data_IF_079415558229
#
_entry.id   IF_079415558229
#
_cell.length_a   1.000
_cell.length_b   1.000
_cell.length_c   1.000
_cell.angle_alpha   90.00
_cell.angle_beta   90.00
_cell.angle_gamma   90.00
#
_symmetry.space_group_name_H-M   'P 1'
#
loop_
_entity.id
_entity.type
_entity.pdbx_description
1 polymer ?
#
# COMPACT_ATOMS: atom_id res chain seq x y z
N UNK A 1 3.02 -20.80 5.16
CA UNK A 1 3.32 -19.90 6.30
C UNK A 1 3.34 -18.14 6.35
N UNK A 2 1.90 -18.48 6.90
CA UNK A 2 1.49 -16.97 6.45
C UNK A 2 2.50 -15.92 7.87
N UNK A 3 3.31 -15.16 7.47
CA UNK A 3 4.23 -14.38 8.53
C UNK A 3 2.58 -13.24 8.99
N UNK A 4 2.26 -13.68 10.39
CA UNK A 4 1.51 -13.05 11.11
C UNK A 4 2.58 -11.85 11.32
N UNK A 5 2.95 -10.84 10.99
CA UNK A 5 3.11 -9.87 11.60
C UNK A 5 2.51 -9.57 13.02
N UNK A 6 2.81 -9.99 14.35
CA UNK A 6 2.45 -9.41 15.54
C UNK A 6 1.99 -8.32 15.30
N UNK A 7 0.93 -7.32 15.65
CA UNK A 7 1.07 -6.20 15.55
C UNK A 7 -0.33 -5.40 15.02
N UNK A 8 -0.36 -4.43 15.72
CA UNK A 8 -1.20 -3.76 15.50
C UNK A 8 -1.30 -3.15 13.54
N UNK A 9 -2.62 -3.49 12.64
CA UNK A 9 -2.64 -2.82 11.72
C UNK A 9 -3.62 -2.08 11.27
N UNK A 10 -3.55 -1.32 10.24
CA UNK A 10 -5.13 -0.48 9.92
C UNK A 10 -5.08 -0.85 8.56
N UNK A 11 -5.97 -1.55 8.12
CA UNK A 11 -6.56 -1.76 6.63
C UNK A 11 -6.94 -0.79 6.25
N UNK A 12 -6.47 -0.53 4.41
CA UNK A 12 -6.93 0.94 4.21
C UNK A 12 -8.24 0.77 3.62
N UNK A 13 -8.97 2.19 3.97
CA UNK A 13 -10.64 2.84 3.66
C UNK A 13 -10.53 3.41 3.50
N UNK A 14 -11.31 3.88 2.03
CA UNK A 14 -11.63 5.31 1.55
C UNK A 14 -12.10 6.37 2.42
N UNK A 15 -12.99 5.99 3.65
CA UNK A 15 -13.55 6.50 4.70
C UNK A 15 -13.43 7.26 6.02
N UNK A 16 -11.90 6.64 5.83
CA UNK A 16 -10.67 6.54 6.91
C UNK A 16 -9.31 6.87 6.90
N UNK A 17 -9.54 7.97 7.13
CA UNK A 17 -7.74 9.30 6.96
C UNK A 17 -7.05 9.02 8.43
N UNK A 18 -5.58 8.25 7.88
CA UNK A 18 -4.83 8.53 9.09
C UNK A 18 -4.84 9.89 9.57
N UNK A 19 -4.48 9.92 11.00
CA UNK A 19 -4.13 11.09 11.95
C UNK A 19 -2.78 10.41 12.76
N UNK A 20 -2.28 11.79 13.16
CA UNK A 20 -0.87 11.38 13.66
C UNK A 20 -1.02 10.86 15.35
N UNK A 21 -2.06 10.77 15.70
CA UNK A 21 -2.40 9.16 16.81
C UNK A 21 -2.51 8.37 16.39
N UNK A 22 -2.25 7.71 15.02
CA UNK A 22 -1.97 6.27 14.22
C UNK A 22 -0.18 5.99 14.09
N UNK A 23 0.43 7.00 14.68
CA UNK A 23 1.85 6.94 14.15
C UNK A 23 2.21 6.69 15.53
N UNK A 24 3.00 5.05 15.89
CA UNK A 24 3.04 5.16 16.92
C UNK A 24 4.46 4.62 17.15
N UNK A 25 5.07 4.72 16.35
CA UNK A 25 6.36 3.97 16.24
C UNK A 25 7.07 5.28 17.11
N UNK A 26 8.44 4.76 17.47
CA UNK A 26 9.60 5.28 18.22
C UNK A 26 10.40 6.27 16.76
N UNK A 27 10.59 7.53 16.65
CA UNK A 27 11.57 8.37 15.32
C UNK A 27 13.06 8.07 15.42
N UNK A 28 13.34 7.97 14.87
CA UNK A 28 14.98 7.92 14.96
C UNK A 28 15.62 9.94 14.34
N UNK A 29 16.12 10.72 15.16
CA UNK A 29 16.73 11.79 14.39
C UNK A 29 17.62 11.63 13.15
N UNK A 30 16.63 11.61 11.93
CA UNK A 30 17.31 11.36 10.94
C UNK A 30 17.18 13.01 10.17
N UNK A 31 18.40 13.67 9.56
CA UNK A 31 18.34 14.75 9.12
C UNK A 31 17.27 15.24 7.95
N UNK A 32 16.71 14.16 6.90
CA UNK A 32 15.69 13.70 6.35
C UNK A 32 14.32 14.04 6.00
N UNK A 33 13.78 13.45 7.23
CA UNK A 33 12.42 12.74 7.17
C UNK A 33 12.01 13.32 8.50
N UNK A 34 10.61 13.99 8.34
CA UNK A 34 9.80 14.35 9.49
C UNK A 34 8.80 13.26 9.78
N UNK A 35 8.44 12.72 9.14
CA UNK A 35 7.67 11.06 9.32
C UNK A 35 7.92 10.21 8.52
N UNK A 36 7.47 9.52 8.93
CA UNK A 36 7.85 7.89 8.15
C UNK A 36 6.10 7.20 7.88
N UNK A 37 5.71 7.04 6.90
CA UNK A 37 4.76 6.27 7.02
C UNK A 37 5.28 4.11 6.44
N UNK A 38 5.05 3.77 7.08
CA UNK A 38 5.53 2.17 6.70
C UNK A 38 3.60 1.74 6.60
N UNK A 39 3.67 0.82 5.15
CA UNK A 39 2.73 0.46 4.80
C UNK A 39 3.30 -0.76 3.99
N UNK A 40 2.29 -1.34 3.51
CA UNK A 40 2.09 -3.09 2.71
C UNK A 40 1.24 -3.30 2.05
N UNK A 41 1.38 -4.76 1.64
CA UNK A 41 0.45 -5.41 1.06
C UNK A 41 0.44 -6.98 1.51
N UNK A 42 -0.59 -6.86 2.15
CA UNK A 42 -0.60 -8.49 2.64
C UNK A 42 -1.66 -9.16 1.40
N UNK A 43 -1.37 -10.55 1.67
CA UNK A 43 -2.72 -11.57 0.74
C UNK A 43 -2.38 -12.70 1.53
N UNK A 44 -3.99 -13.36 1.28
CA UNK A 44 -4.31 -15.42 1.40
C UNK A 44 -4.67 -15.49 0.01
N UNK A 45 -4.80 -16.87 0.14
CA UNK A 45 -5.89 -17.48 -0.34
C UNK A 45 -5.86 -18.51 -0.57
N UNK A 46 -7.50 -19.03 -1.17
CA UNK A 46 -8.30 -20.28 -0.72
C UNK A 46 -7.88 -20.99 -2.38
N UNK A 47 -7.83 -22.74 -2.63
CA UNK A 47 -7.86 -22.82 -3.94
C UNK A 47 -9.32 -23.96 -3.77
N UNK A 48 -9.58 -23.47 -5.04
CA UNK A 48 -10.58 -25.34 -5.24
C UNK A 48 -10.43 -25.41 -7.11
N UNK A 49 -11.36 -26.61 -6.82
CA UNK A 49 -11.20 -27.22 -8.25
C UNK A 49 -12.95 -27.24 -9.06
N UNK A 50 -13.22 -26.59 -10.07
CA UNK A 50 -14.16 -26.74 -10.60
C UNK A 50 -14.86 -27.38 -11.99
N UNK A 51 -15.36 -27.97 -12.60
CA UNK A 51 -15.23 -28.96 -13.92
C UNK A 51 -13.98 -28.49 -14.54
N UNK A 52 -12.35 -29.74 -13.91
CA UNK A 52 -11.17 -29.54 -14.52
C UNK A 52 -10.40 -28.44 -13.92
N UNK A 53 -10.77 -27.38 -13.57
CA UNK A 53 -10.34 -26.11 -13.47
C UNK A 53 -9.98 -25.75 -12.07
N UNK A 54 -8.26 -25.11 -12.09
CA UNK A 54 -7.82 -24.57 -10.62
C UNK A 54 -8.84 -23.25 -10.49
N UNK A 55 -9.44 -22.63 -9.61
CA UNK A 55 -9.67 -21.49 -9.15
C UNK A 55 -9.37 -20.98 -7.69
N UNK A 56 -8.89 -19.66 -7.50
CA UNK A 56 -8.01 -18.99 -6.24
C UNK A 56 -9.20 -18.31 -5.94
N UNK A 57 -9.79 -18.06 -4.31
CA UNK A 57 -10.23 -17.24 -3.58
C UNK A 57 -9.02 -16.54 -3.29
N UNK A 58 -8.75 -14.71 -3.17
CA UNK A 58 -8.16 -14.16 -2.93
C UNK A 58 -8.67 -13.06 -1.92
N UNK A 59 -7.48 -13.08 -0.96
CA UNK A 59 -7.90 -11.74 -0.17
C UNK A 59 -6.86 -11.24 -0.12
N UNK A 60 -6.33 -9.78 -0.42
CA UNK A 60 -5.43 -8.81 -1.01
C UNK A 60 -5.93 -7.72 -0.12
N UNK A 61 -5.08 -7.02 1.02
CA UNK A 61 -5.49 -5.76 1.61
C UNK A 61 -4.25 -5.06 1.53
N UNK A 62 -4.01 -3.47 1.57
CA UNK A 62 -3.33 -2.42 1.82
C UNK A 62 -3.54 -2.00 3.42
N UNK A 63 -2.38 -2.31 4.07
CA UNK A 63 -2.64 -2.09 5.59
C UNK A 63 -0.77 -1.21 5.76
N UNK A 64 -1.41 -0.36 6.96
CA UNK A 64 -0.35 0.76 7.56
C UNK A 64 -0.26 0.15 8.80
N UNK A 65 1.24 0.50 9.14
CA UNK A 65 2.15 -0.38 10.41
C UNK A 65 1.94 0.95 11.52
N UNK A 66 0.74 0.82 12.63
CA UNK A 66 1.29 2.17 13.15
C UNK A 66 2.49 2.07 13.79
N UNK A 67 2.97 0.73 14.93
CA UNK A 67 4.22 0.74 14.88
C UNK A 67 5.20 0.88 14.62
N UNK A 68 5.48 0.68 13.19
CA UNK A 68 6.48 0.89 12.27
C UNK A 68 6.53 2.31 11.65
N UNK A 69 5.20 3.51 12.31
CA UNK A 69 5.19 4.41 11.13
C UNK A 69 5.34 5.46 12.37
N UNK A 70 5.87 6.67 12.41
CA UNK A 70 6.21 7.85 13.14
C UNK A 70 6.60 9.08 12.36
N UNK A 71 6.53 10.24 13.22
CA UNK A 71 6.43 11.62 13.34
C UNK A 71 6.76 12.08 14.20
N UNK A 72 7.85 13.31 13.94
CA UNK A 72 8.62 14.39 14.91
C UNK A 72 7.43 15.41 14.95
N UNK A 73 6.87 15.57 16.34
CA UNK A 73 5.87 16.65 16.26
C UNK A 73 5.92 17.97 16.22
N UNK A 74 7.18 18.25 16.60
CA UNK A 74 7.58 19.98 16.16
C UNK A 74 7.68 20.01 14.93
N UNK A 75 7.85 19.61 13.98
CA UNK A 75 8.08 19.51 12.20
C UNK A 75 6.90 19.22 11.22
N UNK A 76 5.71 18.43 12.30
CA UNK A 76 4.98 17.84 11.33
C UNK A 76 3.59 18.94 11.23
N UNK A 77 2.51 19.17 10.09
CA UNK A 77 2.00 19.61 9.78
C UNK A 77 0.73 18.81 9.23
N UNK A 78 -0.41 19.43 8.74
CA UNK A 78 -1.53 18.73 7.76
C UNK A 78 -0.74 18.45 6.51
N UNK A 79 0.33 19.00 5.89
CA UNK A 79 0.72 19.10 4.39
C UNK A 79 1.24 17.61 4.91
N UNK A 80 2.29 17.79 5.67
CA UNK A 80 3.08 16.42 5.51
C UNK A 80 2.08 15.40 6.03
N UNK A 81 1.25 15.45 7.25
CA UNK A 81 0.20 14.46 6.82
C UNK A 81 -0.75 13.77 5.89
N UNK A 82 -0.75 14.78 5.00
CA UNK A 82 -1.40 14.65 3.68
C UNK A 82 -0.11 13.58 2.49
N UNK A 83 0.91 13.92 3.13
CA UNK A 83 2.31 13.38 1.90
C UNK A 83 2.28 11.97 2.61
N UNK A 84 2.22 11.62 3.98
CA UNK A 84 2.01 10.17 4.37
C UNK A 84 0.83 9.47 4.42
N UNK A 85 -0.39 10.00 4.07
CA UNK A 85 -1.61 9.82 3.40
C UNK A 85 -1.85 9.35 2.56
N UNK A 86 -0.85 9.96 1.45
CA UNK A 86 -1.05 9.34 -0.27
C UNK A 86 0.32 8.26 -0.46
N UNK A 87 1.31 7.96 0.32
CA UNK A 87 1.71 6.64 0.87
C UNK A 87 1.59 5.70 1.18
N UNK A 88 0.11 5.97 1.76
CA UNK A 88 -0.72 4.69 2.16
C UNK A 88 -2.02 4.48 0.87
N UNK A 89 -2.33 5.91 0.26
CA UNK A 89 -3.32 5.37 -0.70
C UNK A 89 -2.13 4.53 -2.06
N UNK A 90 -1.07 4.99 -2.32
CA UNK A 90 -0.48 4.32 -3.30
C UNK A 90 -0.51 2.90 -3.10
N UNK A 91 -0.02 2.46 -1.77
CA UNK A 91 -0.21 1.21 -1.27
C UNK A 91 -1.45 0.56 -1.73
N UNK A 92 -2.48 1.17 -1.47
CA UNK A 92 -3.65 0.81 -2.21
C UNK A 92 -4.01 0.24 -3.50
N UNK A 93 -3.75 1.39 -4.03
CA UNK A 93 -3.40 1.55 -5.54
C UNK A 93 -2.75 0.23 -6.54
N UNK A 94 -1.75 -0.05 -5.60
CA UNK A 94 -0.87 -1.15 -6.15
C UNK A 94 -1.40 -2.77 -5.57
N UNK A 95 -2.28 -2.98 -4.35
CA UNK A 95 -3.07 -3.70 -3.85
C UNK A 95 -4.59 -4.08 -4.78
N UNK A 96 -5.10 -2.98 -5.74
CA UNK A 96 -6.01 -3.23 -6.67
C UNK A 96 -5.28 -3.34 -7.62
N UNK A 97 -3.83 -2.88 -8.21
CA UNK A 97 -3.71 -3.80 -9.46
C UNK A 97 -2.72 -5.21 -9.26
N UNK A 98 -2.60 -5.65 -7.90
CA UNK A 98 -2.60 -7.39 -7.58
C UNK A 98 -3.54 -7.68 -7.82
N UNK A 99 -4.83 -7.31 -7.69
CA UNK A 99 -6.14 -7.78 -7.56
C UNK A 99 -6.43 -8.32 -8.98
N UNK A 100 -6.38 -7.50 -9.64
CA UNK A 100 -6.25 -7.27 -11.11
C UNK A 100 -5.54 -8.14 -12.06
N UNK A 101 -4.17 -8.39 -11.27
CA UNK A 101 -3.50 -9.34 -12.28
C UNK A 101 -3.70 -10.70 -11.67
N UNK A 102 -4.32 -11.22 -10.70
CA UNK A 102 -4.35 -12.48 -10.15
C UNK A 102 -5.83 -12.69 -10.50
N UNK A 103 -6.83 -11.72 -10.64
CA UNK A 103 -8.04 -12.08 -11.38
C UNK A 103 -7.51 -12.43 -12.78
N UNK A 104 -7.06 -11.74 -13.46
CA UNK A 104 -6.45 -12.05 -15.30
C UNK A 104 -5.73 -13.28 -15.45
N UNK A 105 -5.20 -13.98 -14.15
CA UNK A 105 -4.01 -14.97 -14.26
C UNK A 105 -4.69 -16.40 -13.88
N UNK A 106 -4.16 -17.53 -15.08
CA UNK A 106 -4.55 -18.56 -15.61
C UNK A 106 -3.83 -19.45 -13.97
N UNK A 107 -4.11 -19.95 -13.11
CA UNK A 107 -3.10 -20.68 -12.31
C UNK A 107 -3.05 -22.22 -12.79
N UNK A 108 -1.75 -22.37 -12.18
CA UNK A 108 -1.42 -24.25 -12.62
C UNK A 108 -1.11 -24.85 -11.12
N UNK A 109 -0.85 -25.71 -11.29
CA UNK A 109 -0.46 -27.09 -9.71
C UNK A 109 0.68 -25.83 -9.24
N UNK A 110 0.80 -25.01 -9.97
CA UNK A 110 2.03 -24.56 -9.33
C UNK A 110 1.80 -23.18 -8.51
N UNK A 111 0.44 -22.70 -8.12
CA UNK A 111 -0.54 -21.84 -8.04
C UNK A 111 0.37 -20.93 -6.58
N UNK A 112 1.17 -21.51 -6.03
CA UNK A 112 1.58 -20.98 -4.75
C UNK A 112 2.53 -19.99 -5.86
N UNK A 113 3.56 -20.47 -5.91
CA UNK A 113 5.09 -19.96 -6.30
C UNK A 113 4.52 -18.62 -7.77
N UNK A 114 3.46 -19.19 -8.49
CA UNK A 114 2.77 -17.98 -9.73
C UNK A 114 2.14 -16.84 -8.74
N UNK A 115 1.79 -17.06 -7.76
CA UNK A 115 0.83 -16.07 -6.66
C UNK A 115 2.29 -15.39 -6.24
N UNK A 116 3.29 -15.70 -5.35
CA UNK A 116 4.28 -15.57 -4.97
C UNK A 116 4.85 -14.80 -6.43
N UNK A 117 5.51 -14.69 -7.09
CA UNK A 117 5.97 -14.01 -7.99
C UNK A 117 5.51 -12.72 -8.45
N UNK A 118 3.47 -13.02 -8.75
CA UNK A 118 2.99 -11.45 -8.83
C UNK A 118 3.49 -10.79 -7.71
N UNK A 119 3.29 -10.87 -6.43
CA UNK A 119 3.51 -10.36 -5.22
C UNK A 119 4.87 -9.63 -4.95
N UNK A 120 5.80 -10.34 -5.42
CA UNK A 120 7.18 -9.91 -5.47
C UNK A 120 7.22 -8.51 -6.95
N UNK A 121 6.64 -9.19 -7.81
CA UNK A 121 6.83 -7.79 -8.92
C UNK A 121 5.84 -6.25 -8.56
N UNK A 122 4.42 -6.56 -8.08
CA UNK A 122 4.06 -5.87 -7.52
C UNK A 122 4.58 -4.83 -6.05
N UNK A 123 5.26 -5.67 -5.45
CA UNK A 123 5.86 -4.97 -4.26
C UNK A 123 7.38 -3.76 -5.07
N UNK A 124 7.79 -4.71 -6.03
CA UNK A 124 9.10 -4.16 -6.62
C UNK A 124 8.22 -2.84 -7.27
N UNK A 125 7.30 -2.86 -8.12
CA UNK A 125 6.67 -1.58 -8.54
C UNK A 125 6.46 -0.58 -7.30
N UNK A 126 5.61 -1.11 -6.62
CA UNK A 126 5.22 -0.17 -5.40
C UNK A 126 6.44 0.46 -5.08
N UNK A 127 7.36 0.21 -4.63
CA UNK A 127 8.90 0.41 -4.03
C UNK A 127 9.09 1.83 -5.29
N UNK A 128 9.49 1.13 -6.14
CA UNK A 128 9.96 2.01 -7.69
C UNK A 128 8.75 3.34 -7.62
N UNK A 129 7.51 3.34 -7.60
CA UNK A 129 6.98 3.79 -7.08
C UNK A 129 6.59 5.25 -6.12
N UNK A 130 6.57 4.45 -5.28
CA UNK A 130 7.08 5.09 -3.63
C UNK A 130 8.27 6.19 -4.10
N UNK A 131 9.23 5.80 -4.60
CA UNK A 131 10.50 6.79 -4.25
C UNK A 131 10.69 7.63 -5.65
N UNK A 132 9.49 7.49 -6.77
CA UNK A 132 9.88 8.17 -7.36
C UNK A 132 8.67 9.76 -6.89
N UNK A 133 7.13 9.04 -5.94
CA UNK A 133 7.09 10.31 -5.21
C UNK A 133 7.02 11.24 -4.49
N UNK A 134 8.43 10.39 -3.77
CA UNK A 134 9.10 10.97 -2.69
C UNK A 134 10.09 11.87 -3.51
N UNK A 135 10.73 11.80 -4.38
CA UNK A 135 11.38 12.22 -5.10
C UNK A 135 10.94 13.35 -6.05
N UNK A 136 10.05 13.53 -6.42
CA UNK A 136 9.45 14.63 -7.69
C UNK A 136 9.01 15.50 -5.86
N UNK A 137 8.23 15.35 -5.12
CA UNK A 137 7.62 15.99 -4.17
C UNK A 137 8.70 16.56 -3.43
N UNK A 138 9.99 16.14 -3.57
CA UNK A 138 10.40 16.34 -2.46
C UNK A 138 10.56 16.32 -0.72
N UNK A 139 9.83 15.05 -0.79
CA UNK A 139 10.07 14.46 0.45
C UNK A 139 8.35 15.41 1.64
N UNK A 140 7.56 16.06 0.39
CA UNK A 140 6.29 16.89 1.12
C UNK A 140 7.10 18.22 0.62
N UNK A 141 7.78 18.63 0.40
CA UNK A 141 8.57 20.44 0.06
C UNK A 141 8.06 21.05 -1.13
N UNK A 142 7.99 19.96 -2.11
CA UNK A 142 7.40 20.54 -3.20
C UNK A 142 6.41 20.87 -3.36
N UNK A 143 5.35 21.72 -3.07
CA UNK A 143 4.02 21.75 -2.81
C UNK A 143 3.09 21.98 -4.07
N UNK A 144 3.44 22.65 -5.19
CA UNK A 144 3.13 22.17 -6.70
C UNK A 144 2.91 20.88 -7.08
N UNK A 145 3.87 20.16 -6.90
CA UNK A 145 4.22 18.39 -7.33
C UNK A 145 3.67 17.61 -6.20
N UNK A 146 3.30 18.07 -5.02
CA UNK A 146 2.10 17.21 -4.20
C UNK A 146 0.90 17.48 -4.23
N UNK A 147 0.20 18.50 -4.87
CA UNK A 147 -0.90 18.76 -5.45
C UNK A 147 -1.26 17.92 -6.83
N UNK A 148 -0.57 17.99 -7.35
CA UNK A 148 -0.62 16.78 -8.93
C UNK A 148 -0.52 15.24 -8.50
N UNK A 149 0.54 15.44 -7.63
CA UNK A 149 0.24 13.80 -6.87
C UNK A 149 -1.07 13.60 -6.30
N UNK A 150 -1.25 14.25 -5.48
CA UNK A 150 -2.77 13.77 -5.07
C UNK A 150 -3.95 13.45 -5.56
N UNK A 151 -4.17 14.50 -7.19
CA UNK A 151 -5.20 14.62 -7.96
C UNK A 151 -4.69 13.35 -8.62
N UNK A 152 -3.36 12.74 -8.96
CA UNK A 152 -3.50 11.65 -10.16
C UNK A 152 -3.75 10.08 -9.69
N UNK A 153 -3.09 10.50 -8.03
CA UNK A 153 -3.35 9.07 -7.19
C UNK A 153 -5.07 8.87 -6.88
N UNK A 154 -5.72 10.17 -6.73
CA UNK A 154 -7.23 10.54 -6.35
C UNK A 154 -7.85 9.75 -7.51
N UNK A 155 -7.40 10.43 -8.87
CA UNK A 155 -8.28 9.81 -10.46
C UNK A 155 -7.63 8.47 -10.59
N UNK A 156 -6.37 7.98 -10.16
CA UNK A 156 -5.95 5.98 -10.40
C UNK A 156 -6.88 5.58 -9.29
N UNK A 157 -7.09 6.03 -8.28
CA UNK A 157 -8.41 4.94 -6.85
C UNK A 157 -9.45 4.84 -7.98
N UNK A 158 -10.07 6.11 -8.52
CA UNK A 158 -11.53 5.82 -8.94
C UNK A 158 -11.50 4.91 -10.33
N UNK A 159 -10.35 5.06 -11.01
CA UNK A 159 -10.58 3.65 -12.36
C UNK A 159 -10.23 2.73 -12.14
N UNK A 160 -9.35 2.08 -10.85
CA UNK A 160 -8.71 1.10 -10.36
C UNK A 160 -9.84 0.74 -9.67
N UNK A 161 -11.61 0.46 -9.83
CA UNK A 161 -12.51 0.48 -8.91
C UNK A 161 -12.21 -0.94 -8.20
N UNK A 162 -12.44 -1.40 -6.59
CA UNK A 162 -12.16 -2.43 -5.98
C UNK A 162 -13.09 -3.67 -6.56
N UNK A 163 -12.34 -4.65 -7.12
CA UNK A 163 -13.29 -5.48 -7.87
C UNK A 163 -14.33 -6.24 -6.76
N UNK A 164 -15.44 -6.20 -6.96
CA UNK A 164 -16.46 -6.58 -5.84
C UNK A 164 -16.16 -8.06 -6.03
N UNK A 165 -15.85 -8.97 -4.88
CA UNK A 165 -16.05 -10.04 -4.26
C UNK A 165 -17.94 -10.38 -4.91
#
# INVERSE_FOLDING_TARGET
MVFSQEGEVIVWDADRKLQWSDFKGSYFKTEWAAATTASGISYSFTSFTKEGRLYLDFVVQSEFYPKKSWYRPELCDSIILGHEQLHFDISELYARKMRKRLAQTQFTMNAKAEVRAIYKAILKELGNFQNKYDRETNFSRNLEKQVLWNRRIKAALKEEKPSRN
#
